data_IF_832824703929
#
_entry.id   IF_832824703929
#
_cell.length_a   1.000
_cell.length_b   1.000
_cell.length_c   1.000
_cell.angle_alpha   90.00
_cell.angle_beta   90.00
_cell.angle_gamma   90.00
#
_symmetry.space_group_name_H-M   'P 1'
#
loop_
_entity.id
_entity.type
_entity.pdbx_description
1 polymer ?
#
# COMPACT_ATOMS: atom_id res chain seq x y z
N UNK A 1 11.39 12.37 9.18
CA UNK A 1 11.93 10.98 8.71
C UNK A 1 12.55 9.83 9.94
N UNK A 2 11.72 8.92 10.05
CA UNK A 2 11.83 7.75 11.06
C UNK A 2 13.68 7.32 11.49
N UNK A 3 13.76 6.84 12.40
CA UNK A 3 15.08 6.52 12.57
C UNK A 3 14.72 5.00 11.68
N UNK A 4 16.26 4.40 11.10
CA UNK A 4 15.99 3.34 10.55
C UNK A 4 16.17 1.80 11.25
N UNK A 5 16.07 2.25 12.34
CA UNK A 5 16.11 0.97 13.68
C UNK A 5 14.72 0.94 13.87
N UNK A 6 14.06 1.96 14.12
CA UNK A 6 12.31 1.83 14.70
C UNK A 6 11.72 1.20 13.25
N UNK A 7 11.83 1.39 12.63
CA UNK A 7 11.38 0.81 11.29
C UNK A 7 11.24 -0.70 11.39
N UNK A 8 13.07 -1.31 11.62
CA UNK A 8 13.52 -2.96 11.38
C UNK A 8 12.32 -3.33 12.38
N UNK A 9 12.33 -2.83 13.91
CA UNK A 9 11.63 -3.01 14.91
C UNK A 9 10.11 -3.13 14.86
N UNK A 10 9.48 -2.34 14.32
CA UNK A 10 8.12 -2.22 14.11
C UNK A 10 8.01 -3.60 13.01
N UNK A 11 8.82 -3.74 11.93
CA UNK A 11 8.58 -4.95 11.32
C UNK A 11 8.73 -6.11 12.02
N UNK A 12 9.34 -5.93 12.59
CA UNK A 12 9.74 -7.42 13.27
C UNK A 12 8.10 -7.39 13.84
N UNK A 13 8.20 -6.71 14.82
CA UNK A 13 6.78 -7.00 15.93
C UNK A 13 5.49 -7.08 15.11
N UNK A 14 5.23 -6.42 13.70
CA UNK A 14 4.52 -6.57 12.67
C UNK A 14 4.35 -8.24 12.12
N UNK A 15 5.34 -8.40 11.59
CA UNK A 15 5.44 -10.17 11.26
C UNK A 15 5.25 -10.83 12.39
N UNK A 16 5.56 -10.94 13.53
CA UNK A 16 5.48 -11.79 14.75
C UNK A 16 3.66 -11.36 14.32
N UNK A 17 3.05 -10.87 14.18
CA UNK A 17 1.82 -10.96 14.82
C UNK A 17 1.23 -10.99 13.72
N UNK A 18 1.11 -11.20 12.12
CA UNK A 18 1.11 -11.23 11.11
C UNK A 18 1.90 -11.62 9.94
N UNK A 19 2.34 -12.91 9.91
CA UNK A 19 3.46 -13.30 9.21
C UNK A 19 3.30 -12.90 7.19
N UNK A 20 1.74 -12.99 7.45
CA UNK A 20 1.04 -12.58 5.73
C UNK A 20 1.79 -10.52 5.40
N UNK A 21 2.18 -10.08 6.29
CA UNK A 21 2.47 -8.96 6.14
C UNK A 21 3.71 -8.47 5.32
N UNK A 22 3.78 -8.04 4.19
CA UNK A 22 4.79 -7.86 3.14
C UNK A 22 5.12 -6.38 3.22
N UNK A 23 6.00 -5.37 2.82
CA UNK A 23 6.40 -4.13 2.70
C UNK A 23 7.32 -3.89 1.87
N UNK A 24 7.22 -2.54 0.91
CA UNK A 24 7.53 -2.31 -0.14
C UNK A 24 7.88 -1.01 -0.09
N UNK A 25 9.24 -0.73 -0.07
CA UNK A 25 9.77 0.83 -0.29
C UNK A 25 9.59 1.39 -1.72
N UNK A 26 9.87 0.32 -2.88
CA UNK A 26 9.74 0.92 -3.80
C UNK A 26 8.18 0.42 -4.69
N UNK A 27 8.13 1.48 -5.50
CA UNK A 27 6.44 1.35 -6.17
C UNK A 27 6.30 -0.20 -6.75
N UNK A 28 7.14 -0.20 -7.78
CA UNK A 28 7.42 -1.02 -8.76
C UNK A 28 7.22 -2.26 -8.44
N UNK A 29 7.85 -2.71 -7.57
CA UNK A 29 8.68 -3.98 -7.00
C UNK A 29 7.13 -4.29 -5.72
N UNK A 30 6.37 -3.48 -5.38
CA UNK A 30 5.00 -3.78 -4.52
C UNK A 30 4.52 -3.90 -6.01
N UNK A 31 3.76 -3.59 -6.70
CA UNK A 31 3.09 -3.86 -7.99
C UNK A 31 3.37 -4.98 -8.74
N UNK A 32 4.56 -5.53 -9.16
CA UNK A 32 5.43 -6.36 -9.66
C UNK A 32 4.99 -7.61 -8.94
N UNK A 33 4.70 -7.30 -7.18
CA UNK A 33 4.77 -8.67 -6.52
C UNK A 33 2.76 -8.95 -5.91
N UNK A 34 2.49 -7.77 -6.46
CA UNK A 34 0.70 -7.99 -6.02
C UNK A 34 0.09 -8.75 -7.58
N UNK A 35 1.24 -8.61 -8.59
CA UNK A 35 0.46 -9.02 -9.95
C UNK A 35 1.18 -10.91 -10.01
N UNK A 36 2.22 -10.92 -9.59
CA UNK A 36 2.37 -12.32 -9.26
C UNK A 36 1.66 -13.29 -8.04
N UNK A 37 0.61 -12.76 -7.41
CA UNK A 37 -0.42 -13.60 -6.91
C UNK A 37 -1.32 -13.77 -7.66
N UNK A 38 -1.42 -14.96 -7.61
CA UNK A 38 -2.38 -15.98 -8.41
C UNK A 38 -4.02 -16.42 -7.44
N UNK A 39 -4.00 -16.88 -6.45
CA UNK A 39 -4.58 -17.20 -5.68
C UNK A 39 -5.27 -16.47 -4.62
N UNK A 40 -4.87 -15.38 -4.17
CA UNK A 40 -4.91 -14.56 -3.24
C UNK A 40 -5.62 -13.07 -3.49
N UNK A 41 -6.15 -12.67 -2.55
CA UNK A 41 -6.80 -11.24 -1.97
C UNK A 41 -5.82 -10.39 -1.37
N UNK A 42 -5.72 -8.95 -1.86
CA UNK A 42 -4.45 -8.45 -1.14
C UNK A 42 -5.17 -7.34 -0.22
N UNK A 43 -5.16 -6.87 0.14
CA UNK A 43 -5.63 -5.29 1.62
C UNK A 43 -4.01 -4.81 1.71
N UNK A 44 -4.38 -3.77 0.47
CA UNK A 44 -3.11 -2.79 0.24
C UNK A 44 -3.10 -1.05 1.60
N UNK A 45 -2.23 -1.06 1.80
CA UNK A 45 -1.72 -0.05 3.02
C UNK A 45 -0.90 0.96 2.38
N UNK A 46 -1.46 2.52 1.91
CA UNK A 46 -0.49 2.92 1.93
C UNK A 46 -0.30 4.53 2.04
N UNK A 47 0.52 5.22 2.44
CA UNK A 47 0.64 6.82 2.55
C UNK A 47 0.19 7.40 1.70
N UNK A 48 -0.32 8.34 2.12
CA UNK A 48 -1.27 9.73 1.24
C UNK A 48 -0.39 10.36 0.07
N UNK A 49 0.92 9.94 0.41
CA UNK A 49 2.20 10.78 -0.34
C UNK A 49 2.24 10.01 -1.62
N UNK A 50 2.28 8.63 -1.71
CA UNK A 50 2.25 7.68 -2.75
C UNK A 50 0.86 6.92 -3.24
N UNK A 51 -0.25 7.39 -2.34
CA UNK A 51 -2.08 7.08 -2.40
C UNK A 51 -1.78 7.09 -4.12
N UNK A 52 -1.65 8.31 -4.76
CA UNK A 52 -2.29 8.60 -6.34
C UNK A 52 -1.36 7.28 -7.34
N UNK A 53 0.12 7.20 -7.06
CA UNK A 53 0.84 6.02 -8.31
C UNK A 53 0.59 4.93 -7.73
N UNK A 54 0.03 4.54 -6.63
CA UNK A 54 -0.74 3.25 -6.37
C UNK A 54 -1.93 2.92 -6.86
N UNK A 55 -3.03 4.10 -6.67
CA UNK A 55 -4.06 3.81 -7.37
C UNK A 55 -4.16 3.66 -9.03
N UNK A 56 -3.48 4.58 -9.68
CA UNK A 56 -2.90 4.63 -10.58
C UNK A 56 -2.49 3.45 -11.24
N UNK A 57 -1.38 2.92 -10.46
CA UNK A 57 -1.04 1.34 -11.21
C UNK A 57 -1.97 -0.28 -10.59
N UNK A 58 -2.87 0.51 -9.13
CA UNK A 58 -2.89 -0.93 -8.98
C UNK A 58 -4.65 -1.21 -8.46
N UNK A 59 -5.41 0.31 -8.80
CA UNK A 59 -6.20 0.29 -8.24
C UNK A 59 -7.23 -1.19 -9.29
N UNK A 60 -6.95 -1.23 -10.88
CA UNK A 60 -7.74 -2.11 -11.54
C UNK A 60 -6.88 -3.61 -11.95
N UNK A 61 -5.88 -3.87 -10.47
CA UNK A 61 -5.67 -5.74 -10.32
C UNK A 61 -6.45 -6.19 -9.61
N UNK A 62 -6.38 -7.05 -9.85
CA UNK A 62 -7.99 -8.85 -10.03
C UNK A 62 -7.42 -8.70 -8.55
N UNK A 63 -6.09 -8.67 -7.64
CA UNK A 63 -5.46 -9.10 -6.95
C UNK A 63 -6.23 -7.98 -5.93
N UNK A 64 -6.29 -6.77 -6.20
CA UNK A 64 -7.01 -6.09 -4.80
C UNK A 64 -8.10 -6.24 -4.46
N UNK A 65 -8.74 -6.40 -3.41
CA UNK A 65 -9.21 -6.01 -2.60
C UNK A 65 -9.94 -5.10 -1.98
N UNK A 66 -9.27 -4.33 -0.94
CA UNK A 66 -9.23 -2.62 -0.87
C UNK A 66 -7.67 -2.35 -0.69
N UNK A 67 -7.87 -0.47 -0.91
CA UNK A 67 -6.87 0.00 -0.44
C UNK A 67 -6.83 0.99 0.41
N UNK A 68 -5.99 0.71 1.50
CA UNK A 68 -6.68 1.58 2.84
C UNK A 68 -5.57 2.86 2.73
N UNK A 69 -5.69 4.02 2.51
CA UNK A 69 -4.53 5.29 2.50
C UNK A 69 -4.27 5.82 3.62
N UNK A 70 -3.54 6.20 4.48
CA UNK A 70 -3.33 6.43 5.40
C UNK A 70 -2.86 8.02 5.65
N UNK A 71 -3.79 8.65 5.47
CA UNK A 71 -3.28 10.27 5.20
C UNK A 71 -3.90 11.24 6.65
N UNK A 72 -2.80 11.85 6.97
CA UNK A 72 -2.84 13.18 8.37
C UNK A 72 -3.27 14.03 7.80
N UNK A 73 -3.74 14.23 6.58
CA UNK A 73 -4.42 15.51 5.82
C UNK A 73 -5.90 14.86 5.25
N UNK A 74 -7.19 15.25 5.77
CA UNK A 74 -8.25 14.29 5.40
C UNK A 74 -8.84 15.20 3.81
N UNK A 75 -8.24 16.50 3.47
CA UNK A 75 -8.60 17.50 2.77
C UNK A 75 -8.03 17.00 1.38
N UNK A 76 -7.46 15.95 1.44
CA UNK A 76 -6.29 15.26 0.01
C UNK A 76 -6.86 14.01 -0.28
N UNK A 77 -8.45 13.71 0.50
CA UNK A 77 -8.91 12.28 0.23
C UNK A 77 -9.69 12.62 -1.22
N UNK A 78 -10.23 14.27 -1.04
CA UNK A 78 -11.32 14.56 -2.16
C UNK A 78 -9.97 14.24 -4.07
N UNK A 79 -9.04 14.34 -3.95
CA UNK A 79 -7.67 14.26 -5.00
C UNK A 79 -7.73 13.02 -5.57
N UNK A 80 -8.04 11.89 -4.68
CA UNK A 80 -7.56 10.38 -4.99
C UNK A 80 -9.25 9.93 -5.70
N UNK A 81 -10.30 10.20 -5.13
CA UNK A 81 -11.57 9.82 -5.60
C UNK A 81 -11.62 10.38 -7.50
N UNK A 82 -11.48 11.01 -7.45
CA UNK A 82 -11.45 12.03 -8.77
C UNK A 82 -10.50 11.50 -9.89
N UNK A 83 -9.67 10.56 -9.29
CA UNK A 83 -8.25 9.86 -10.38
C UNK A 83 -9.12 8.55 -10.62
N UNK A 84 -9.89 8.08 -9.40
CA UNK A 84 -10.34 6.48 -9.81
C UNK A 84 -11.94 6.35 -10.70
N UNK A 85 -12.07 7.54 -10.88
CA UNK A 85 -13.27 8.13 -11.24
C UNK A 85 -13.90 8.84 -13.34
N UNK A 86 -12.18 8.87 -13.36
CA UNK A 86 -11.86 9.24 -14.81
C UNK A 86 -11.16 8.53 -15.65
#
# INVERSE_FOLDING_TARGET
MGKTNDTKETMKELREINNFIVLYIDLKACIDFIESITNEKIFLVTSGRDALNILIGAHALRQIDSIFIFCLKPENINIYYKHILN
#
